data_IF_610169512907
#
_entry.id   IF_610169512907
#
_cell.length_a   1.000
_cell.length_b   1.000
_cell.length_c   1.000
_cell.angle_alpha   90.00
_cell.angle_beta   90.00
_cell.angle_gamma   90.00
#
_symmetry.space_group_name_H-M   'P 1'
#
loop_
_entity.id
_entity.type
_entity.pdbx_description
1 polymer ?
#
# COMPACT_ATOMS: atom_id res chain seq x y z
N UNK A 1 12.97 -77.24 -37.39
CA UNK A 1 11.91 -76.53 -37.97
C UNK A 1 10.93 -76.18 -37.08
N UNK A 2 10.60 -74.90 -37.00
CA UNK A 2 9.68 -73.82 -36.85
C UNK A 2 8.43 -74.27 -35.52
N UNK A 3 8.43 -73.54 -34.77
CA UNK A 3 7.07 -72.54 -34.38
C UNK A 3 7.75 -71.69 -33.28
N UNK A 4 8.34 -70.81 -33.55
CA UNK A 4 8.71 -69.53 -32.66
C UNK A 4 6.50 -68.74 -32.46
N UNK A 5 6.61 -68.76 -30.93
CA UNK A 5 5.54 -68.19 -30.44
C UNK A 5 5.69 -66.96 -30.09
N UNK A 6 5.45 -65.89 -31.26
CA UNK A 6 5.39 -64.44 -30.97
C UNK A 6 3.93 -64.26 -29.85
N UNK A 7 5.03 -63.45 -28.66
CA UNK A 7 3.43 -63.10 -27.59
C UNK A 7 4.04 -61.43 -27.48
N UNK A 8 3.05 -60.68 -28.15
CA UNK A 8 2.75 -59.16 -28.29
C UNK A 8 2.29 -58.96 -26.41
N UNK A 9 3.81 -58.19 -25.85
CA UNK A 9 2.91 -57.41 -24.85
C UNK A 9 3.08 -56.10 -25.21
N UNK A 10 1.88 -55.09 -24.75
CA UNK A 10 1.65 -53.90 -24.79
C UNK A 10 2.23 -53.17 -24.30
N UNK A 11 2.77 -52.29 -24.13
CA UNK A 11 3.33 -51.24 -23.42
C UNK A 11 2.54 -50.32 -23.25
N UNK A 12 2.28 -50.20 -21.99
CA UNK A 12 1.01 -48.71 -22.00
C UNK A 12 2.05 -47.40 -21.19
N UNK A 13 2.06 -46.60 -22.24
CA UNK A 13 2.55 -45.59 -21.67
C UNK A 13 1.85 -44.97 -20.47
N UNK A 14 1.95 -45.21 -19.46
CA UNK A 14 1.81 -43.64 -18.53
C UNK A 14 2.08 -42.60 -18.53
N UNK A 15 1.45 -41.61 -19.36
CA UNK A 15 1.69 -40.24 -19.19
C UNK A 15 1.33 -39.62 -18.19
N UNK A 16 2.41 -39.98 -16.91
CA UNK A 16 2.11 -38.42 -15.59
C UNK A 16 2.15 -37.29 -16.42
N UNK A 17 0.97 -36.62 -16.95
CA UNK A 17 0.76 -35.46 -17.14
C UNK A 17 0.95 -34.88 -15.19
N UNK A 18 2.34 -34.52 -14.91
CA UNK A 18 2.58 -33.77 -13.91
C UNK A 18 1.65 -32.25 -13.96
N UNK A 19 0.59 -32.70 -13.45
CA UNK A 19 0.11 -31.02 -13.41
C UNK A 19 0.60 -30.00 -12.54
N UNK A 20 1.70 -29.31 -12.75
CA UNK A 20 2.49 -28.55 -12.79
C UNK A 20 1.45 -27.00 -12.04
N UNK A 21 0.74 -27.87 -11.05
CA UNK A 21 -0.19 -25.79 -9.97
C UNK A 21 1.10 -25.67 -9.71
N UNK A 22 1.53 -24.71 -10.79
CA UNK A 22 1.98 -23.39 -10.10
C UNK A 22 1.47 -22.74 -8.88
N UNK A 23 1.51 -23.06 -8.03
CA UNK A 23 0.95 -22.76 -6.57
C UNK A 23 1.47 -21.03 -7.10
N UNK A 24 1.00 -20.00 -7.48
CA UNK A 24 1.18 -18.71 -7.16
C UNK A 24 1.40 -18.73 -5.79
N UNK A 25 2.83 -18.45 -5.50
CA UNK A 25 3.01 -18.08 -4.11
C UNK A 25 3.90 -17.14 -3.95
N UNK A 26 2.16 -16.33 -3.85
CA UNK A 26 2.47 -14.79 -3.48
C UNK A 26 3.50 -14.41 -2.56
N UNK A 27 5.02 -13.59 -2.66
CA UNK A 27 5.73 -14.17 -1.80
C UNK A 27 5.13 -13.25 -0.36
N UNK A 28 4.54 -13.62 0.79
CA UNK A 28 4.91 -12.77 1.64
C UNK A 28 5.92 -12.09 2.28
N UNK A 29 5.20 -10.26 1.81
CA UNK A 29 6.20 -9.49 2.28
C UNK A 29 5.42 -9.29 3.86
N UNK A 30 6.78 -9.23 4.51
CA UNK A 30 6.66 -8.66 5.97
C UNK A 30 7.15 -7.26 5.96
N UNK A 31 5.73 -6.40 6.17
CA UNK A 31 6.27 -4.75 6.30
C UNK A 31 6.49 -4.90 7.82
N UNK A 32 7.43 -4.64 8.24
CA UNK A 32 7.67 -3.90 9.54
C UNK A 32 7.68 -2.54 10.10
N UNK A 33 7.28 -2.63 11.23
CA UNK A 33 6.62 -0.82 12.00
C UNK A 33 8.04 -0.71 11.48
N UNK A 34 7.80 0.94 11.41
CA UNK A 34 8.66 2.07 10.58
C UNK A 34 8.38 3.40 10.44
N UNK A 35 9.12 4.12 10.89
CA UNK A 35 8.61 5.83 10.05
C UNK A 35 9.47 5.78 8.60
N UNK A 36 8.80 5.99 7.58
CA UNK A 36 9.67 6.29 6.06
C UNK A 36 9.19 7.86 6.17
N UNK A 37 10.71 8.36 5.60
CA UNK A 37 11.03 10.06 5.76
C UNK A 37 10.65 10.23 4.41
N UNK A 38 10.19 11.01 4.04
CA UNK A 38 9.46 11.81 2.56
C UNK A 38 9.52 13.23 2.19
N UNK A 39 9.03 13.26 1.34
CA UNK A 39 8.31 14.88 0.90
C UNK A 39 6.75 14.54 0.66
N UNK A 40 6.12 15.56 1.26
CA UNK A 40 4.73 15.81 1.20
C UNK A 40 4.26 16.86 0.46
N UNK A 41 3.74 16.74 -0.74
CA UNK A 41 3.31 17.77 -1.59
C UNK A 41 1.56 17.93 -1.52
N UNK A 42 1.18 19.03 -1.56
CA UNK A 42 -0.41 19.60 -1.23
C UNK A 42 -0.25 20.60 -2.43
N UNK A 43 -1.45 20.41 -3.51
CA UNK A 43 -1.83 21.01 -4.08
C UNK A 43 -3.02 22.41 -3.74
N UNK A 44 -2.48 23.36 -3.74
CA UNK A 44 -3.55 24.74 -3.48
C UNK A 44 -4.67 25.31 -4.05
N UNK A 45 -5.24 24.49 -4.87
CA UNK A 45 -5.89 24.53 -5.92
C UNK A 45 -5.83 25.91 -6.84
N UNK A 46 -4.70 26.69 -6.02
CA UNK A 46 -4.41 27.88 -7.44
C UNK A 46 -3.38 27.98 -8.06
N UNK A 47 -2.85 26.76 -8.50
CA UNK A 47 -1.67 26.30 -9.48
C UNK A 47 -0.51 26.52 -8.79
N UNK A 48 -0.57 26.50 -7.51
CA UNK A 48 0.76 26.71 -6.81
C UNK A 48 0.57 25.24 -5.74
N UNK A 49 1.83 24.81 -5.42
CA UNK A 49 2.21 23.25 -4.42
C UNK A 49 2.71 24.00 -3.08
N UNK A 50 2.24 23.54 -1.87
CA UNK A 50 3.00 23.27 -0.65
C UNK A 50 3.47 22.28 -0.81
N UNK A 51 5.15 22.44 -0.42
CA UNK A 51 6.12 21.02 -0.27
C UNK A 51 6.53 21.07 0.97
N UNK A 52 6.59 20.37 1.87
CA UNK A 52 7.40 19.58 3.02
C UNK A 52 8.32 18.33 2.68
N UNK A 53 9.67 18.56 3.05
CA UNK A 53 10.70 17.73 3.37
C UNK A 53 11.03 17.09 4.25
N UNK A 54 11.28 15.85 4.71
CA UNK A 54 11.55 15.21 6.23
C UNK A 54 10.36 14.98 6.64
N UNK A 55 9.53 14.51 6.05
CA UNK A 55 7.82 14.48 6.55
C UNK A 55 7.87 12.72 7.57
N UNK A 56 7.86 12.84 8.31
CA UNK A 56 7.91 11.26 9.07
C UNK A 56 6.14 10.85 8.74
N UNK A 57 6.49 9.83 8.13
CA UNK A 57 5.22 8.76 8.05
C UNK A 57 5.50 7.72 8.83
N UNK A 58 4.40 7.23 9.55
CA UNK A 58 4.54 5.91 10.31
C UNK A 58 3.19 5.22 9.82
N UNK A 59 3.23 3.64 9.14
CA UNK A 59 2.39 2.67 9.36
C UNK A 59 2.67 1.73 9.73
N UNK A 60 1.25 1.29 10.60
CA UNK A 60 0.74 0.17 11.27
C UNK A 60 -0.04 -0.33 10.25
N UNK A 61 0.17 -1.75 10.18
CA UNK A 61 -0.40 -2.57 9.54
C UNK A 61 -1.38 -3.91 10.32
N UNK A 62 -2.67 -3.80 10.08
CA UNK A 62 -3.28 -5.37 11.13
C UNK A 62 -3.59 -5.86 10.02
N UNK A 63 -4.45 -7.53 9.98
CA UNK A 63 -4.82 -8.35 8.98
C UNK A 63 -5.18 -7.70 7.63
N UNK A 64 -6.24 -6.72 7.98
CA UNK A 64 -6.73 -6.08 6.65
C UNK A 64 -6.45 -4.57 5.92
N UNK A 65 -6.46 -3.82 7.23
CA UNK A 65 -6.25 -2.57 7.69
C UNK A 65 -5.12 -1.95 7.88
N UNK A 66 -4.50 -0.59 7.67
CA UNK A 66 -3.51 -0.24 7.87
C UNK A 66 -4.12 1.31 8.37
N UNK A 67 -3.33 1.78 9.54
CA UNK A 67 -3.32 3.18 10.28
C UNK A 67 -1.69 4.00 9.41
N UNK A 68 -2.16 5.29 9.37
CA UNK A 68 -1.25 5.81 8.54
C UNK A 68 -1.08 7.05 9.59
N UNK A 69 0.04 7.29 10.03
CA UNK A 69 0.18 8.03 11.01
C UNK A 69 1.28 8.93 10.38
N UNK A 70 1.06 10.88 10.33
CA UNK A 70 1.91 11.97 9.26
C UNK A 70 1.59 12.65 10.79
N UNK A 71 3.34 12.89 10.74
CA UNK A 71 3.75 13.71 11.86
C UNK A 71 4.45 15.20 11.09
N UNK A 72 3.73 16.22 12.38
CA UNK A 72 3.85 17.87 12.04
C UNK A 72 3.76 18.27 10.94
N UNK A 73 2.97 17.87 10.29
CA UNK A 73 2.35 18.12 8.90
C UNK A 73 1.47 19.45 8.88
N UNK A 74 1.70 20.28 7.82
CA UNK A 74 0.83 21.26 7.63
C UNK A 74 -0.01 21.24 5.93
N UNK A 75 -0.87 21.65 5.72
CA UNK A 75 -1.25 21.56 4.26
C UNK A 75 -1.60 22.51 3.50
N UNK A 76 -1.01 24.05 4.02
CA UNK A 76 -0.95 24.99 3.15
C UNK A 76 -0.22 26.04 4.14
N UNK A 77 0.71 26.86 3.21
CA UNK A 77 1.39 27.95 4.17
C UNK A 77 0.94 28.99 4.81
N UNK A 78 -0.63 28.89 4.89
CA UNK A 78 -1.98 29.51 5.87
C UNK A 78 -2.21 28.80 7.21
N UNK A 79 -1.61 27.74 6.86
CA UNK A 79 -2.10 26.96 7.95
C UNK A 79 -0.62 27.13 8.90
N UNK A 80 0.50 28.23 8.65
CA UNK A 80 1.84 28.38 9.53
C UNK A 80 0.95 29.35 10.89
N UNK A 81 1.45 29.26 12.32
CA UNK A 81 2.43 28.20 12.51
C UNK A 81 2.18 26.83 12.73
N UNK A 82 0.73 26.39 12.87
CA UNK A 82 0.12 25.22 12.96
C UNK A 82 1.20 23.88 11.92
N UNK A 83 1.27 23.03 12.58
CA UNK A 83 1.77 21.28 12.55
C UNK A 83 0.89 21.10 13.16
N UNK A 84 0.32 19.75 12.42
CA UNK A 84 -0.25 18.89 13.18
C UNK A 84 0.12 17.31 12.99
N UNK A 85 0.28 16.54 13.72
CA UNK A 85 0.19 14.99 13.72
C UNK A 85 -0.91 14.16 13.46
N UNK A 86 -1.64 13.65 12.02
CA UNK A 86 -2.46 13.34 11.72
C UNK A 86 -2.57 11.98 11.64
N UNK A 87 -3.73 11.25 11.85
CA UNK A 87 -3.72 9.64 11.82
C UNK A 87 -4.55 9.50 10.85
N UNK A 88 -4.93 8.58 9.81
CA UNK A 88 -5.69 8.30 9.01
C UNK A 88 -6.17 6.57 9.68
N UNK A 89 -7.66 6.66 10.28
CA UNK A 89 -7.54 5.15 10.16
C UNK A 89 -8.07 4.28 8.97
N UNK A 90 -8.15 3.22 9.64
CA UNK A 90 -9.40 2.02 8.34
C UNK A 90 -8.84 1.89 7.09
N UNK A 91 -7.47 1.93 6.75
CA UNK A 91 -7.21 2.64 5.42
C UNK A 91 -6.94 0.64 4.87
N UNK A 92 -7.93 0.35 4.03
CA UNK A 92 -7.62 -1.03 3.27
C UNK A 92 -6.41 -1.24 2.55
N UNK A 93 -6.00 -2.55 3.02
CA UNK A 93 -5.05 -3.31 2.78
C UNK A 93 -4.83 -4.25 1.59
N UNK A 94 -4.57 -4.50 0.39
CA UNK A 94 -4.31 -5.66 -0.25
C UNK A 94 -3.08 -6.10 -0.84
N UNK A 95 -2.72 -7.32 -0.64
CA UNK A 95 -1.37 -7.94 -0.97
C UNK A 95 -1.05 -7.77 -2.18
N UNK A 96 -0.02 -7.49 -2.75
CA UNK A 96 0.25 -7.44 -3.77
C UNK A 96 2.00 -7.77 -4.25
N UNK A 97 2.55 -8.33 -5.33
CA UNK A 97 3.63 -8.56 -5.21
C UNK A 97 4.99 -7.42 -5.10
N UNK A 98 5.63 -8.26 -3.73
CA UNK A 98 6.64 -7.33 -3.45
C UNK A 98 6.43 -6.26 -2.56
N UNK A 99 4.72 -6.33 -2.20
CA UNK A 99 4.71 -4.80 -0.95
C UNK A 99 2.65 -5.41 -0.91
N UNK A 100 2.27 -4.04 -0.33
CA UNK A 100 0.59 -3.94 -0.12
C UNK A 100 0.24 -2.94 -0.55
N UNK A 101 -0.59 -2.59 -1.62
CA UNK A 101 -1.63 -1.81 -1.99
C UNK A 101 -2.88 -1.25 -0.68
N UNK A 102 -2.56 0.10 -0.95
CA UNK A 102 -3.38 1.00 -0.17
C UNK A 102 -4.51 1.51 -0.48
N UNK A 103 -6.05 1.17 -0.17
CA UNK A 103 -6.79 1.97 -0.59
C UNK A 103 -7.90 2.82 0.50
N UNK A 104 -8.48 3.68 0.24
CA UNK A 104 -9.75 4.31 1.60
C UNK A 104 -10.15 5.26 0.53
N UNK A 105 -11.47 5.66 0.90
CA UNK A 105 -12.39 6.65 0.97
C UNK A 105 -13.20 6.97 1.76
N UNK A 106 -14.15 8.39 2.13
CA UNK A 106 -14.72 8.90 2.82
C UNK A 106 -13.92 8.52 4.83
N UNK A 107 -12.86 8.71 4.74
CA UNK A 107 -11.92 7.98 5.92
C UNK A 107 -12.15 9.48 6.83
N UNK A 108 -12.62 9.61 8.05
CA UNK A 108 -12.47 10.44 8.85
C UNK A 108 -10.90 10.98 9.55
N UNK A 109 -10.01 11.20 9.52
CA UNK A 109 -9.01 11.49 10.22
C UNK A 109 -8.79 12.13 11.75
N UNK A 110 -7.72 11.98 12.34
CA UNK A 110 -7.90 12.30 13.78
C UNK A 110 -6.16 13.13 13.72
N UNK A 111 -6.87 14.75 14.39
CA UNK A 111 -6.07 15.63 14.57
C UNK A 111 -6.47 16.32 15.45
N UNK A 112 -5.26 17.43 16.40
CA UNK A 112 -5.91 18.23 17.35
C UNK A 112 -6.55 17.41 18.46
N UNK A 113 -6.78 15.99 18.94
CA UNK A 113 -7.17 15.61 20.01
C UNK A 113 -8.20 15.36 19.47
N UNK A 114 -8.85 15.05 18.02
CA UNK A 114 -10.23 14.20 17.90
C UNK A 114 -10.26 14.15 16.38
N UNK A 115 -11.78 14.40 15.93
CA UNK A 115 -12.13 13.79 14.51
C UNK A 115 -11.89 15.14 13.71
N UNK A 116 -11.23 14.70 12.81
CA UNK A 116 -10.87 16.14 11.56
C UNK A 116 -11.40 16.29 10.57
N UNK A 117 -13.20 16.50 10.62
CA UNK A 117 -14.15 16.21 9.88
C UNK A 117 -13.41 16.92 8.39
N UNK A 118 -13.29 17.96 8.44
CA UNK A 118 -12.81 18.98 7.03
C UNK A 118 -12.02 18.59 6.37
N UNK A 119 -11.13 17.77 6.71
CA UNK A 119 -10.31 17.04 5.71
C UNK A 119 -10.51 15.25 5.31
N UNK A 120 -12.00 15.10 5.39
CA UNK A 120 -12.14 13.86 5.13
C UNK A 120 -11.11 13.31 3.92
N UNK A 121 -10.92 12.13 4.24
CA UNK A 121 -9.70 11.38 2.96
C UNK A 121 -11.30 11.02 2.05
N UNK A 122 -10.82 11.49 0.66
CA UNK A 122 -11.09 10.50 -0.27
C UNK A 122 -9.94 10.01 -1.04
N UNK A 123 -10.50 9.05 -1.80
CA UNK A 123 -9.77 8.38 -2.89
C UNK A 123 -7.95 8.47 -2.68
N UNK A 124 -8.05 7.46 -1.53
CA UNK A 124 -6.33 7.18 -1.07
C UNK A 124 -5.96 6.00 -2.13
N UNK A 125 -5.39 6.41 -2.57
CA UNK A 125 -4.32 5.03 -3.47
C UNK A 125 -3.10 5.12 -2.82
N UNK A 126 -2.24 3.72 -2.62
CA UNK A 126 -0.81 4.17 -2.66
C UNK A 126 -0.29 2.43 -2.84
N UNK A 127 0.76 2.64 -2.42
CA UNK A 127 1.48 1.65 -2.08
C UNK A 127 2.83 1.71 -1.28
N UNK A 128 3.02 0.47 -0.36
CA UNK A 128 3.94 0.27 0.59
C UNK A 128 4.74 -0.92 0.24
N UNK A 129 6.18 -0.68 0.87
CA UNK A 129 7.29 -2.01 0.52
C UNK A 129 7.65 -1.90 2.36
N UNK A 130 8.97 -2.70 2.09
CA UNK A 130 10.11 -2.68 3.26
C UNK A 130 10.81 -1.55 2.99
N UNK A 131 10.77 -0.78 2.05
CA UNK A 131 11.77 0.23 1.83
C UNK A 131 11.19 1.72 1.36
N UNK A 132 10.12 1.38 1.09
CA UNK A 132 9.08 3.16 0.65
C UNK A 132 8.09 2.33 0.53
N UNK A 133 7.58 3.89 0.80
CA UNK A 133 5.72 4.30 0.72
C UNK A 133 5.44 5.05 -0.59
N UNK A 134 4.63 5.15 -1.12
CA UNK A 134 3.80 6.49 -1.66
C UNK A 134 2.47 6.15 -1.73
N UNK A 135 1.94 7.77 -1.51
CA UNK A 135 0.51 7.48 -1.63
C UNK A 135 -0.39 8.83 -2.37
N UNK A 136 -1.46 8.79 -2.53
CA UNK A 136 -1.98 10.28 -2.93
C UNK A 136 -3.51 9.95 -2.26
N UNK A 137 -4.04 11.27 -2.20
CA UNK A 137 -5.16 11.34 -1.55
C UNK A 137 -6.05 13.18 -1.69
N UNK A 138 -7.37 12.95 -1.34
CA UNK A 138 -7.69 14.14 -1.47
C UNK A 138 -7.79 14.21 0.04
N UNK A 139 -7.60 15.42 0.54
CA UNK A 139 -7.34 15.73 2.10
C UNK A 139 -8.58 17.03 2.42
N UNK A 140 -9.99 16.60 2.40
CA UNK A 140 -11.00 17.61 2.12
C UNK A 140 -10.55 18.06 0.74
N UNK A 141 -10.68 19.98 0.70
CA UNK A 141 -10.47 20.23 -0.34
C UNK A 141 -8.98 19.97 -1.29
N UNK A 142 -8.09 19.53 -0.40
CA UNK A 142 -6.69 19.68 -1.01
C UNK A 142 -6.73 17.93 -1.52
N UNK A 143 -6.03 18.10 -2.95
CA UNK A 143 -4.92 16.91 -3.61
C UNK A 143 -3.59 16.88 -2.56
N UNK A 144 -3.05 15.71 -2.15
CA UNK A 144 -2.13 15.39 -1.21
C UNK A 144 -1.49 14.30 -1.99
N UNK A 145 -0.02 14.24 -2.10
CA UNK A 145 1.07 13.44 -2.42
C UNK A 145 2.10 13.36 -1.66
N UNK A 146 2.46 11.71 -1.14
CA UNK A 146 3.64 11.69 -0.34
C UNK A 146 4.43 10.61 -1.02
N UNK A 147 5.37 10.53 -1.00
CA UNK A 147 6.21 9.69 -1.40
C UNK A 147 7.96 9.36 -0.27
N UNK A 148 8.14 8.32 0.20
CA UNK A 148 9.38 8.15 1.11
C UNK A 148 9.93 6.85 1.41
N UNK A 149 11.02 6.77 2.21
CA UNK A 149 11.65 5.80 2.09
C UNK A 149 11.84 5.70 3.55
N UNK A 150 12.07 4.14 3.76
CA UNK A 150 12.79 3.87 5.20
C UNK A 150 14.56 4.72 5.45
#
# INVERSE_FOLDING_TARGET
MKQVKILWVAAITVFITACSNEENNEEVVIIDDGAYIGTLVVDQNDGTRYIQENVSVVISIDTSYAEIRMMQVSFSDRMLPVKVDMTIPNVAVTTISGGLSLSGNHIIPWAMGGEFREYTITHLTGEVTTQSISFEMMCGESPLSFSGVK
#
